data_IF_435124294302
#
_entry.id   IF_435124294302
#
_cell.length_a   1.000
_cell.length_b   1.000
_cell.length_c   1.000
_cell.angle_alpha   90.00
_cell.angle_beta   90.00
_cell.angle_gamma   90.00
#
_symmetry.space_group_name_H-M   'P 1'
#
loop_
_entity.id
_entity.type
_entity.pdbx_description
1 polymer ?
#
# COMPACT_ATOMS: atom_id res chain seq x y z
N UNK A 1 1.08 0.88 -13.55
CA UNK A 1 1.82 0.78 -12.12
C UNK A 1 0.74 1.67 -11.08
N UNK A 2 0.88 0.99 -10.14
CA UNK A 2 -0.47 1.18 -9.04
C UNK A 2 -0.41 2.95 -8.87
N UNK A 3 -1.21 3.58 -7.97
CA UNK A 3 -1.45 5.09 -7.80
C UNK A 3 -0.70 5.13 -6.53
N UNK A 4 -0.14 6.27 -6.82
CA UNK A 4 0.83 6.73 -5.36
C UNK A 4 -0.41 6.97 -4.25
N UNK A 5 0.34 6.53 -3.27
CA UNK A 5 -0.72 6.69 -2.14
C UNK A 5 -0.26 7.88 -1.50
N UNK A 6 -1.38 7.91 0.01
CA UNK A 6 -0.88 8.82 1.28
C UNK A 6 -1.23 8.13 1.93
N UNK A 7 -0.70 8.83 2.95
CA UNK A 7 -1.29 8.57 4.86
C UNK A 7 -1.88 9.93 4.95
N UNK A 8 -2.87 9.86 5.95
CA UNK A 8 -3.53 10.99 6.58
C UNK A 8 -4.12 11.12 8.12
N UNK A 9 -3.42 11.74 8.75
CA UNK A 9 -2.59 12.51 8.96
C UNK A 9 -0.95 12.12 8.94
N UNK A 10 0.03 12.86 8.74
CA UNK A 10 1.21 12.33 8.77
C UNK A 10 2.09 12.28 10.08
N UNK A 11 0.99 12.53 11.10
CA UNK A 11 1.16 11.65 12.70
C UNK A 11 -0.04 11.94 13.27
N UNK A 12 0.49 11.00 14.29
CA UNK A 12 -0.98 10.39 14.85
C UNK A 12 -0.51 10.07 16.43
N UNK A 13 -1.26 9.72 17.17
CA UNK A 13 -1.32 9.03 18.80
C UNK A 13 -1.47 7.88 18.12
N UNK A 14 -1.27 6.66 19.75
CA UNK A 14 -1.98 5.71 19.70
C UNK A 14 -3.15 5.85 19.91
N UNK A 15 -4.04 4.92 19.01
CA UNK A 15 -5.56 4.85 18.78
C UNK A 15 -6.14 5.86 17.90
N UNK A 16 -4.93 6.80 17.81
CA UNK A 16 -5.67 8.12 16.94
C UNK A 16 -6.28 6.99 15.47
N UNK A 17 -7.14 7.90 15.06
CA UNK A 17 -7.54 7.37 13.45
C UNK A 17 -6.56 7.98 12.34
N UNK A 18 -5.95 7.00 11.30
CA UNK A 18 -5.23 7.12 10.31
C UNK A 18 -5.74 6.91 8.75
N UNK A 19 -6.05 7.61 7.82
CA UNK A 19 -6.10 7.27 6.36
C UNK A 19 -5.17 6.62 5.50
N UNK A 20 -5.03 5.62 4.98
CA UNK A 20 -4.60 4.99 3.73
C UNK A 20 -5.31 5.47 2.44
N UNK A 21 -4.97 6.31 1.90
CA UNK A 21 -5.45 6.61 0.23
C UNK A 21 -4.99 6.65 -0.97
N UNK A 22 -5.03 5.88 -1.98
CA UNK A 22 -5.15 6.91 -3.43
C UNK A 22 -6.18 6.43 -4.05
N UNK A 23 -5.81 7.56 -5.33
CA UNK A 23 -7.07 7.89 -6.40
C UNK A 23 -6.96 6.71 -7.31
N UNK A 24 -7.89 6.84 -8.24
CA UNK A 24 -7.60 5.77 -9.61
C UNK A 24 -6.35 6.58 -10.31
N UNK A 25 -5.85 5.48 -11.13
CA UNK A 25 -4.68 5.85 -11.95
C UNK A 25 -5.64 6.42 -12.93
N UNK A 26 -4.99 7.24 -14.29
CA UNK A 26 -5.13 7.45 -15.23
C UNK A 26 -4.87 6.89 -16.51
N UNK A 27 -4.07 5.74 -16.43
CA UNK A 27 -3.67 5.17 -17.27
C UNK A 27 -4.45 3.42 -17.45
N UNK A 28 -5.27 3.45 -16.92
CA UNK A 28 -6.63 2.34 -16.69
C UNK A 28 -6.18 0.78 -16.64
N UNK A 29 -5.54 0.78 -15.40
CA UNK A 29 -4.71 -0.66 -15.34
C UNK A 29 -5.59 -1.86 -15.22
N UNK A 30 -7.07 -1.61 -15.22
CA UNK A 30 -7.88 -2.78 -15.16
C UNK A 30 -7.40 -3.88 -13.89
N UNK A 31 -7.02 -4.11 -12.65
CA UNK A 31 -6.87 -4.56 -11.61
C UNK A 31 -7.91 -6.00 -11.59
N UNK A 32 -9.40 -5.43 -12.02
CA UNK A 32 -10.66 -6.06 -11.63
C UNK A 32 -11.64 -5.83 -10.28
N UNK A 33 -12.60 -6.37 -10.70
CA UNK A 33 -14.13 -6.03 -9.79
C UNK A 33 -13.85 -5.97 -8.22
N UNK A 34 -12.76 -7.27 -8.15
CA UNK A 34 -12.32 -7.79 -6.74
C UNK A 34 -11.14 -7.31 -6.54
N UNK A 35 -10.46 -6.61 -7.23
CA UNK A 35 -9.32 -6.19 -6.64
C UNK A 35 -9.30 -5.44 -4.91
N UNK A 36 -7.91 -5.81 -4.53
CA UNK A 36 -7.74 -5.79 -3.08
C UNK A 36 -6.40 -5.06 -3.00
N UNK A 37 -6.15 -4.01 -1.90
CA UNK A 37 -4.82 -3.56 -1.73
C UNK A 37 -4.59 -3.79 0.16
N UNK A 38 -3.31 -4.56 -0.24
CA UNK A 38 -2.35 -4.80 1.01
C UNK A 38 -1.63 -3.35 1.68
N UNK A 39 -2.51 -3.40 2.91
CA UNK A 39 -2.07 -2.27 3.82
C UNK A 39 -0.91 -3.05 5.17
N UNK A 40 0.08 -2.73 4.86
CA UNK A 40 1.32 -3.10 6.17
C UNK A 40 1.44 -1.93 6.99
N UNK A 41 1.37 -1.95 8.50
CA UNK A 41 2.42 -0.91 9.36
C UNK A 41 3.19 -1.54 9.90
N UNK A 42 4.60 -0.74 9.56
CA UNK A 42 6.01 -1.69 10.35
C UNK A 42 6.44 -0.62 11.32
N UNK A 43 6.44 -0.74 12.73
CA UNK A 43 6.61 -0.10 14.11
C UNK A 43 8.16 0.28 13.66
N UNK A 44 8.46 1.47 14.51
CA UNK A 44 9.80 1.95 14.78
C UNK A 44 10.98 0.76 15.37
N UNK A 45 10.56 -0.52 15.70
CA UNK A 45 11.45 -1.42 15.93
C UNK A 45 11.15 -2.70 15.13
N UNK A 46 10.73 -1.92 13.72
CA UNK A 46 10.86 -3.11 12.44
C UNK A 46 9.78 -4.46 12.63
N UNK A 47 9.24 -4.11 13.81
CA UNK A 47 7.52 -5.12 13.57
C UNK A 47 6.20 -4.62 13.05
N UNK A 48 5.89 -5.51 12.48
CA UNK A 48 4.34 -5.73 11.39
C UNK A 48 3.65 -5.83 12.54
N UNK A 49 3.02 -4.40 13.27
CA UNK A 49 1.94 -4.11 13.76
C UNK A 49 0.68 -4.19 13.34
N UNK A 50 0.33 -4.06 11.98
CA UNK A 50 -0.37 -4.07 11.33
C UNK A 50 -0.51 -4.94 10.08
N UNK A 51 -1.19 -5.83 9.39
CA UNK A 51 -0.78 -6.87 7.99
C UNK A 51 -2.48 -7.02 7.39
N UNK A 52 -2.97 -6.15 6.44
CA UNK A 52 -4.28 -6.62 6.31
C UNK A 52 -4.69 -6.33 5.07
N UNK A 53 -6.00 -6.22 4.33
CA UNK A 53 -6.56 -6.18 2.89
C UNK A 53 -7.48 -5.39 2.92
N UNK A 54 -7.93 -4.60 2.06
CA UNK A 54 -8.72 -4.05 2.08
C UNK A 54 -9.19 -3.59 0.28
N UNK A 55 -10.82 -3.27 0.18
CA UNK A 55 -10.96 -3.35 -1.38
C UNK A 55 -10.91 -1.84 -2.18
N UNK A 56 -10.17 -2.26 -3.19
CA UNK A 56 -9.55 -1.62 -4.13
C UNK A 56 -10.56 -1.42 -5.39
N UNK A 57 -10.33 -0.32 -6.04
CA UNK A 57 -11.13 -0.19 -7.36
C UNK A 57 -10.37 -0.79 -8.65
N UNK A 58 -11.31 -0.96 -9.65
CA UNK A 58 -10.23 -1.90 -10.66
C UNK A 58 -9.32 -0.67 -11.50
N UNK A 59 -9.26 0.57 -11.08
CA UNK A 59 -8.30 1.41 -11.33
C UNK A 59 -7.04 1.95 -10.41
N UNK A 60 -7.25 1.03 -9.52
CA UNK A 60 -6.22 1.28 -8.01
C UNK A 60 -6.75 2.19 -7.33
N UNK A 61 -7.66 2.94 -7.54
CA UNK A 61 -8.33 3.55 -6.77
C UNK A 61 -8.51 2.83 -5.06
N UNK A 62 -8.07 3.28 -3.80
CA UNK A 62 -8.50 3.04 -2.37
C UNK A 62 -8.63 3.90 -1.40
N UNK A 63 -9.41 3.65 -0.18
CA UNK A 63 -9.26 4.39 0.82
C UNK A 63 -9.34 3.23 2.20
N UNK A 64 -8.51 3.20 2.94
CA UNK A 64 -8.79 2.29 4.03
C UNK A 64 -8.26 3.19 5.44
N UNK A 65 -9.54 2.97 6.45
CA UNK A 65 -9.43 3.82 7.94
C UNK A 65 -8.71 3.23 8.72
N UNK A 66 -8.18 3.63 9.48
CA UNK A 66 -7.80 2.44 10.93
C UNK A 66 -7.42 3.57 11.98
N UNK A 67 -7.84 2.83 13.16
CA UNK A 67 -6.96 3.74 14.50
C UNK A 67 -5.40 2.76 14.31
N UNK A 68 -4.47 4.24 14.85
CA UNK A 68 -3.12 3.05 15.23
C UNK A 68 -2.77 2.29 16.33
N UNK A 69 -2.15 1.21 15.95
CA UNK A 69 -3.09 0.23 16.75
C UNK A 69 -1.97 0.05 18.85
N UNK A 70 -2.54 0.17 19.24
CA UNK A 70 -2.26 0.72 20.44
C UNK A 70 -0.73 -0.10 21.11
N UNK A 71 -0.75 -1.19 20.85
CA UNK A 71 0.97 -1.84 20.68
C UNK A 71 2.22 -1.14 20.25
N UNK A 72 1.90 -0.02 18.89
CA UNK A 72 2.73 0.27 18.24
C UNK A 72 3.90 1.11 18.91
N UNK A 73 5.28 0.96 18.57
CA UNK A 73 6.22 1.58 18.92
C UNK A 73 6.08 3.08 18.60
N UNK A 74 6.22 4.28 19.64
CA UNK A 74 6.45 4.74 19.44
C UNK A 74 7.49 5.32 18.19
N UNK A 75 7.89 6.53 17.39
CA UNK A 75 8.64 7.21 16.24
C UNK A 75 8.09 6.59 14.83
N UNK A 76 8.84 6.95 13.70
CA UNK A 76 8.57 6.60 12.25
C UNK A 76 7.85 5.41 12.13
N UNK A 77 6.81 4.92 11.81
CA UNK A 77 6.49 3.65 11.15
C UNK A 77 6.35 4.11 9.85
N UNK A 78 7.35 2.75 9.21
CA UNK A 78 6.56 2.40 7.88
C UNK A 78 5.57 1.89 7.53
N UNK A 79 4.86 2.81 6.89
CA UNK A 79 3.24 2.50 6.01
C UNK A 79 3.81 1.81 4.74
N UNK A 80 2.67 0.64 4.06
CA UNK A 80 3.11 -0.01 2.92
C UNK A 80 1.66 0.04 2.69
N UNK A 81 1.39 0.44 1.27
CA UNK A 81 0.33 -0.03 0.75
C UNK A 81 0.42 -0.29 -1.12
N UNK A 82 -0.23 -1.80 -1.53
CA UNK A 82 -0.22 -1.58 -3.43
C UNK A 82 -1.04 -2.60 -3.27
N UNK A 83 -1.41 -3.08 -4.65
CA UNK A 83 -2.42 -4.10 -4.76
C UNK A 83 -2.15 -5.35 -4.18
N UNK A 84 -3.13 -6.52 -4.02
CA UNK A 84 -2.37 -7.27 -3.55
C UNK A 84 -1.99 -8.38 -4.46
N UNK A 85 -1.23 -9.12 -3.68
CA UNK A 85 -0.88 -10.50 -5.08
C UNK A 85 -0.06 -10.18 -6.15
N UNK A 86 0.18 -8.68 -6.27
CA UNK A 86 1.21 -8.20 -7.39
C UNK A 86 2.67 -8.71 -7.19
N UNK A 87 2.94 -9.20 -7.88
CA UNK A 87 4.77 -9.38 -7.88
C UNK A 87 5.08 -7.74 -8.05
N UNK A 88 5.71 -6.73 -6.76
CA UNK A 88 6.23 -5.91 -7.18
C UNK A 88 7.85 -6.08 -7.96
N UNK A 89 8.69 -6.71 -7.79
CA UNK A 89 9.96 -7.17 -8.56
C UNK A 89 9.77 -7.58 -9.66
N UNK A 90 8.95 -8.50 -10.37
CA UNK A 90 8.60 -8.97 -11.33
C UNK A 90 9.79 -9.89 -11.26
N UNK A 91 10.16 -10.58 -10.33
CA UNK A 91 11.38 -11.54 -10.06
C UNK A 91 10.55 -13.06 -9.92
N UNK A 92 9.33 -12.78 -9.99
CA UNK A 92 8.72 -14.89 -9.73
C UNK A 92 8.36 -14.70 -11.39
N UNK A 93 8.75 -14.37 -12.18
CA UNK A 93 8.01 -14.61 -13.69
C UNK A 93 6.50 -14.31 -13.93
N UNK A 94 5.98 -13.99 -12.65
CA UNK A 94 4.39 -13.96 -12.50
C UNK A 94 4.66 -12.01 -13.32
N UNK A 95 4.33 -12.39 -14.53
CA UNK A 95 3.71 -10.86 -14.98
C UNK A 95 2.53 -10.10 -14.65
N UNK A 96 1.97 -9.72 -13.50
CA UNK A 96 0.73 -9.41 -13.20
C UNK A 96 0.17 -8.04 -13.77
N UNK A 97 1.26 -7.22 -14.69
CA UNK A 97 0.59 -5.85 -15.68
C UNK A 97 0.66 -6.09 -16.46
N UNK A 98 1.05 -6.86 -17.30
CA UNK A 98 0.63 -7.23 -19.06
C UNK A 98 -1.23 -7.86 -18.87
N UNK A 99 -1.56 -8.08 -19.74
CA UNK A 99 -2.53 -8.61 -20.16
C UNK A 99 -1.62 -9.71 -21.31
N UNK A 100 -2.36 -11.12 -21.87
CA UNK A 100 -1.46 -11.40 -22.58
C UNK A 100 -1.77 -10.86 -24.31
N UNK A 101 -0.21 -10.02 -24.79
CA UNK A 101 0.33 -9.40 -25.49
C UNK A 101 0.54 -8.20 -25.65
N UNK A 102 0.89 -7.52 -24.52
CA UNK A 102 1.52 -6.04 -23.91
C UNK A 102 3.32 -6.40 -23.75
N UNK A 103 3.29 -4.95 -24.69
CA UNK A 103 5.02 -4.84 -24.56
C UNK A 103 5.83 -5.16 -23.03
N UNK A 104 6.74 -5.69 -23.10
CA UNK A 104 7.99 -6.45 -22.24
C UNK A 104 8.42 -4.56 -21.27
N UNK A 105 7.66 -4.78 -20.19
CA UNK A 105 8.35 -3.95 -19.43
C UNK A 105 9.27 -4.03 -18.61
N UNK A 106 9.88 -2.42 -18.35
CA UNK A 106 11.06 -2.24 -17.92
C UNK A 106 10.82 -2.49 -16.42
N UNK A 107 12.01 -3.09 -15.92
CA UNK A 107 11.83 -3.62 -14.69
C UNK A 107 12.29 -1.91 -13.18
N UNK A 108 11.04 -1.50 -13.09
CA UNK A 108 10.77 -0.28 -12.24
C UNK A 108 10.92 -0.78 -10.78
N UNK A 109 12.58 -0.48 -10.30
CA UNK A 109 12.73 -0.72 -8.97
C UNK A 109 11.84 -1.41 -7.62
N UNK A 110 12.72 -2.57 -7.10
CA UNK A 110 12.13 -3.27 -6.58
C UNK A 110 11.54 -2.63 -5.02
N UNK A 111 11.90 -1.36 -4.86
CA UNK A 111 11.80 -0.74 -3.72
C UNK A 111 10.44 -0.38 -3.11
N UNK A 112 9.95 -0.97 -1.86
CA UNK A 112 8.27 -1.35 -1.53
C UNK A 112 8.72 0.35 -1.33
N UNK A 113 7.29 0.59 -2.32
CA UNK A 113 6.60 2.32 -1.54
C UNK A 113 5.73 2.23 -0.62
N UNK A 114 6.85 2.62 0.30
CA UNK A 114 6.63 3.05 1.95
C UNK A 114 6.20 4.69 2.23
N UNK A 115 5.61 4.80 3.00
CA UNK A 115 5.53 6.60 3.33
C UNK A 115 5.30 6.39 4.81
N UNK A 116 5.95 7.26 5.27
CA UNK A 116 6.18 7.52 6.72
C UNK A 116 4.86 7.88 7.53
N UNK A 117 4.87 7.74 8.81
CA UNK A 117 3.81 7.81 9.93
C UNK A 117 4.22 8.10 11.02
N UNK A 118 4.36 9.33 11.52
CA UNK A 118 4.99 10.06 12.67
C UNK A 118 4.28 9.42 13.98
N UNK A 119 4.55 8.48 14.66
CA UNK A 119 3.51 7.83 16.36
C UNK A 119 4.17 8.47 17.36
N UNK A 120 3.44 9.09 18.22
CA UNK A 120 3.68 9.56 19.31
C UNK A 120 2.62 8.95 20.05
N UNK A 121 3.00 9.61 21.69
CA UNK A 121 2.21 9.05 22.83
C UNK A 121 0.82 10.15 22.79
#
# INVERSE_FOLDING_TARGET
MPPDYKVTPSSAKLGEEVTVSALDATCNPRYGGNAQVRIVFTDATGVEVLNTTAPMADKGGFTFTTEVPLQTAVGEVAVYAAPEGVDWCDDTGKNNRAGPGEVELEMVSCAKPMKPLNVTN
#
